data_IF_207735904278
#
_entry.id   IF_207735904278
#
_cell.length_a   1.000
_cell.length_b   1.000
_cell.length_c   1.000
_cell.angle_alpha   90.00
_cell.angle_beta   90.00
_cell.angle_gamma   90.00
#
_symmetry.space_group_name_H-M   'P 1'
#
loop_
_entity.id
_entity.type
_entity.pdbx_description
1 polymer ?
#
# COMPACT_ATOMS: atom_id res chain seq x y z
N UNK A 1 9.72 -3.81 12.43
CA UNK A 1 8.98 -4.75 11.48
C UNK A 1 8.38 -4.60 10.58
N UNK A 2 8.50 -4.33 8.92
CA UNK A 2 7.57 -4.26 7.94
C UNK A 2 6.53 -5.76 7.49
N UNK A 3 5.23 -5.58 7.71
CA UNK A 3 4.43 -6.48 6.70
C UNK A 3 4.01 -5.40 5.22
N UNK A 4 4.24 -6.35 4.75
CA UNK A 4 3.45 -5.74 3.36
C UNK A 4 2.06 -7.00 3.05
N UNK A 5 0.66 -6.24 2.54
CA UNK A 5 -0.34 -7.03 2.17
C UNK A 5 -0.69 -7.14 0.73
N UNK A 6 -0.84 -7.94 0.09
CA UNK A 6 -1.06 -8.14 -0.90
C UNK A 6 -2.16 -8.95 -1.39
N UNK A 7 -2.96 -8.70 -2.81
CA UNK A 7 -4.14 -10.22 -2.69
C UNK A 7 -5.00 -8.73 -4.29
N UNK A 8 -5.66 -9.75 -4.48
CA UNK A 8 -6.29 -9.47 -5.04
C UNK A 8 -8.02 -8.83 -4.70
N UNK A 9 -8.74 -7.87 -5.57
CA UNK A 9 -9.81 -6.78 -5.42
C UNK A 9 -10.70 -7.84 -3.86
N UNK A 10 -10.76 -7.40 -2.93
CA UNK A 10 -12.05 -7.68 -2.25
C UNK A 10 -11.63 -9.16 -1.77
N UNK A 11 -10.06 -9.32 -1.69
CA UNK A 11 -9.92 -10.82 -0.80
C UNK A 11 -9.65 -10.74 0.50
N UNK A 12 -9.89 -9.24 1.59
CA UNK A 12 -9.81 -9.47 2.63
C UNK A 12 -8.73 -8.61 3.46
N UNK A 13 -8.08 -7.97 2.30
CA UNK A 13 -6.75 -7.64 2.77
C UNK A 13 -7.14 -6.32 4.01
N UNK A 14 -7.60 -5.71 3.41
CA UNK A 14 -7.83 -4.37 4.53
C UNK A 14 -8.66 -4.73 6.08
N UNK A 15 -9.49 -5.93 5.89
CA UNK A 15 -9.72 -6.71 7.24
C UNK A 15 -8.16 -7.31 7.99
N UNK A 16 -7.03 -8.11 7.00
CA UNK A 16 -6.12 -8.51 7.89
C UNK A 16 -4.95 -7.05 8.39
N UNK A 17 -5.26 -6.11 7.75
CA UNK A 17 -4.55 -4.89 8.07
C UNK A 17 -5.37 -3.89 9.18
N UNK A 18 -6.14 -3.82 9.19
CA UNK A 18 -6.61 -3.92 10.34
C UNK A 18 -7.00 -4.54 11.80
N UNK A 19 -6.70 -5.62 11.15
CA UNK A 19 -6.57 -6.78 12.82
C UNK A 19 -4.50 -6.75 13.54
N UNK A 20 -3.89 -6.24 12.05
CA UNK A 20 -2.61 -6.30 12.85
C UNK A 20 -2.43 -4.91 13.49
N UNK A 21 -3.26 -3.63 13.09
CA UNK A 21 -2.67 -2.58 13.95
C UNK A 21 -3.59 -2.54 15.19
N UNK A 22 -5.15 -3.14 14.90
CA UNK A 22 -5.61 -3.10 16.47
C UNK A 22 -5.13 -4.27 17.17
N UNK A 23 -4.28 -5.18 17.00
CA UNK A 23 -4.08 -6.13 17.96
C UNK A 23 -2.72 -5.94 18.50
N UNK A 24 -1.77 -5.62 16.77
CA UNK A 24 -0.15 -6.05 17.18
C UNK A 24 0.15 -4.40 17.64
N UNK A 25 -0.26 -3.55 17.24
CA UNK A 25 0.01 -1.77 17.73
C UNK A 25 0.78 -1.20 16.02
N UNK A 26 0.78 -1.97 15.51
CA UNK A 26 1.28 -1.50 13.79
C UNK A 26 0.65 -0.23 13.63
N UNK A 27 1.63 0.56 12.69
CA UNK A 27 1.24 1.50 11.54
C UNK A 27 0.63 1.59 10.48
N UNK A 28 -0.20 1.78 9.98
CA UNK A 28 -0.66 1.66 8.77
C UNK A 28 -0.25 2.45 7.85
N UNK A 29 0.72 2.05 6.69
CA UNK A 29 0.87 3.10 5.30
C UNK A 29 0.43 2.60 4.22
N UNK A 30 -0.64 3.19 3.40
CA UNK A 30 -0.61 2.99 2.14
C UNK A 30 -0.05 3.80 1.58
N UNK A 31 0.54 2.83 0.49
CA UNK A 31 1.37 3.92 -1.08
C UNK A 31 0.59 4.65 -1.53
N UNK A 32 -0.90 4.46 -1.73
CA UNK A 32 -1.80 5.36 -2.40
C UNK A 32 -1.67 7.18 -1.33
N UNK A 33 -1.70 6.59 -0.27
CA UNK A 33 -1.70 7.94 1.19
C UNK A 33 -0.35 8.27 0.48
N UNK A 34 0.91 8.09 0.07
CA UNK A 34 2.12 8.88 -0.57
C UNK A 34 1.77 9.73 -1.55
N UNK A 35 1.08 9.12 -2.52
CA UNK A 35 0.38 10.34 -4.01
C UNK A 35 -0.15 10.88 -3.70
N UNK A 36 -1.12 11.06 -2.38
CA UNK A 36 -1.79 12.23 -2.56
C UNK A 36 -1.03 13.01 -1.28
N UNK A 37 -0.13 12.65 -0.17
CA UNK A 37 0.69 13.61 0.05
C UNK A 37 1.52 14.56 -0.87
N UNK A 38 2.35 13.63 -1.74
CA UNK A 38 3.00 14.50 -2.82
C UNK A 38 1.82 15.23 -3.58
N UNK A 39 0.64 15.42 -4.20
CA UNK A 39 -0.26 16.35 -4.68
C UNK A 39 -0.54 16.77 -3.90
N UNK A 40 -0.58 17.10 -2.93
CA UNK A 40 -0.86 18.04 -1.92
C UNK A 40 0.59 19.30 -1.51
N UNK A 41 1.04 18.67 -1.95
CA UNK A 41 2.60 19.71 -1.84
C UNK A 41 2.48 20.49 -2.62
N UNK A 42 2.01 19.76 -4.14
CA UNK A 42 1.47 20.40 -5.85
C UNK A 42 0.46 21.59 -5.77
N UNK A 43 -0.14 21.50 -4.62
CA UNK A 43 -1.65 21.74 -4.76
C UNK A 43 -2.66 21.50 -5.86
N UNK A 44 -2.44 20.13 -5.76
CA UNK A 44 -3.08 19.32 -6.82
C UNK A 44 -4.33 18.46 -6.38
N UNK A 45 -5.93 18.50 -6.63
CA UNK A 45 -6.86 18.11 -6.00
C UNK A 45 -6.76 15.85 -5.94
N UNK A 46 -6.34 15.94 -4.59
CA UNK A 46 -6.75 14.86 -4.65
C UNK A 46 -8.26 13.41 -5.72
N UNK A 47 -8.55 14.10 -6.79
CA UNK A 47 -9.43 13.20 -7.45
C UNK A 47 -9.23 12.09 -7.92
N UNK A 48 -10.11 11.07 -8.13
CA UNK A 48 -9.31 9.48 -8.63
C UNK A 48 -8.89 9.95 -9.92
N UNK A 49 -9.14 10.47 -10.61
CA UNK A 49 -8.18 10.92 -11.85
C UNK A 49 -6.87 11.56 -11.85
N UNK A 50 -6.55 12.26 -10.91
CA UNK A 50 -5.58 12.68 -10.65
C UNK A 50 -4.92 11.96 -9.97
N UNK A 51 -5.15 11.03 -8.85
CA UNK A 51 -4.54 10.11 -8.43
C UNK A 51 -3.87 9.44 -9.33
N UNK A 52 -4.71 9.00 -10.38
CA UNK A 52 -3.74 7.65 -11.32
C UNK A 52 -2.96 8.46 -12.41
N UNK A 53 -2.94 9.91 -12.90
CA UNK A 53 -2.05 10.13 -13.56
C UNK A 53 -1.15 10.40 -12.79
N UNK A 54 -1.17 11.20 -11.71
CA UNK A 54 0.28 11.81 -10.46
C UNK A 54 1.16 10.35 -10.59
N UNK A 55 0.26 9.02 -9.86
CA UNK A 55 0.91 7.70 -9.78
C UNK A 55 2.11 7.81 -10.88
N UNK A 56 1.11 7.66 -12.19
CA UNK A 56 1.58 7.27 -13.23
C UNK A 56 2.94 7.72 -13.52
N UNK A 57 2.84 8.68 -13.34
CA UNK A 57 3.88 10.01 -13.72
C UNK A 57 5.06 9.98 -13.05
N UNK A 58 4.35 9.38 -11.64
CA UNK A 58 6.05 9.66 -10.76
C UNK A 58 6.76 8.32 -10.84
N UNK A 59 5.78 7.18 -10.94
CA UNK A 59 6.42 6.09 -11.21
C UNK A 59 7.37 5.93 -12.46
N UNK A 60 6.76 6.47 -13.53
CA UNK A 60 7.46 6.61 -15.16
C UNK A 60 9.23 7.89 -14.63
N UNK A 61 8.83 8.50 -14.01
CA UNK A 61 9.89 9.66 -13.97
C UNK A 61 10.98 8.83 -13.09
N UNK A 62 10.57 8.33 -11.99
CA UNK A 62 11.49 7.74 -10.89
C UNK A 62 11.78 6.50 -10.77
N UNK A 63 10.88 5.79 -11.89
CA UNK A 63 11.03 4.20 -11.29
C UNK A 63 9.44 3.77 -10.69
N UNK A 64 9.33 2.34 -10.81
CA UNK A 64 7.90 2.10 -10.16
C UNK A 64 8.22 1.33 -8.59
N UNK A 65 9.32 1.35 -8.09
CA UNK A 65 9.39 1.18 -6.63
C UNK A 65 9.34 2.30 -5.86
N UNK A 66 9.44 4.29 -6.20
CA UNK A 66 9.29 5.05 -5.83
C UNK A 66 8.67 5.22 -4.63
N UNK A 67 6.92 4.64 -4.59
CA UNK A 67 6.77 5.39 -3.55
C UNK A 67 6.92 4.44 -2.04
N UNK A 68 7.39 3.39 -2.55
CA UNK A 68 7.97 2.04 -1.52
C UNK A 68 9.18 3.00 -0.92
N UNK A 69 9.95 3.67 -1.83
CA UNK A 69 11.15 4.46 -0.92
C UNK A 69 10.56 5.50 -0.36
N UNK A 70 10.04 6.32 -1.01
CA UNK A 70 9.23 7.66 -0.02
C UNK A 70 8.99 7.08 1.12
N UNK A 71 8.21 6.18 1.28
CA UNK A 71 7.49 5.89 2.39
C UNK A 71 8.70 4.91 3.48
N UNK A 72 9.42 4.58 3.44
CA UNK A 72 10.61 4.05 3.88
C UNK A 72 11.22 4.88 4.50
N UNK A 73 11.30 6.05 4.03
CA UNK A 73 11.70 7.38 4.50
C UNK A 73 10.98 8.05 5.53
N UNK A 74 9.70 7.74 5.73
CA UNK A 74 9.20 8.32 6.38
C UNK A 74 8.85 7.19 7.70
N UNK A 75 8.97 6.00 7.65
CA UNK A 75 9.29 5.27 8.70
C UNK A 75 10.83 4.89 9.53
N UNK A 76 10.39 5.08 10.77
CA UNK A 76 11.66 4.95 11.77
C UNK A 76 12.14 3.28 11.34
N UNK A 77 13.60 3.08 11.96
CA UNK A 77 14.03 1.69 11.62
C UNK A 77 13.55 0.81 12.59
N UNK A 78 12.66 1.23 13.84
CA UNK A 78 12.08 0.83 15.27
C UNK A 78 11.11 0.38 15.03
N UNK A 79 10.54 1.15 14.31
CA UNK A 79 8.60 0.95 14.61
C UNK A 79 8.27 -0.41 13.54
N UNK A 80 7.05 -0.65 13.47
CA UNK A 80 6.20 -1.83 12.89
C UNK A 80 4.67 -1.19 12.19
N UNK A 81 5.37 -1.60 10.62
CA UNK A 81 4.55 -1.07 10.29
C UNK A 81 3.76 -2.03 8.80
N UNK A 82 2.39 -1.55 8.60
CA UNK A 82 1.76 -2.78 7.43
C UNK A 82 1.52 -1.64 6.46
N UNK A 83 2.22 -2.27 5.45
CA UNK A 83 1.93 -1.82 4.41
C UNK A 83 0.95 -2.06 3.04
N UNK A 84 -0.04 -1.41 2.68
CA UNK A 84 -0.84 -1.42 1.71
C UNK A 84 -0.71 -0.69 0.40
N UNK A 85 -1.77 -1.26 -0.20
CA UNK A 85 -2.18 -0.58 -1.85
C UNK A 85 -0.49 -0.81 -2.48
N UNK A 86 0.22 -1.88 -2.50
CA UNK A 86 1.53 -2.55 -3.36
C UNK A 86 0.68 -3.16 -4.72
N UNK A 87 0.83 -2.41 -5.80
CA UNK A 87 0.82 -2.12 -7.04
C UNK A 87 1.71 -3.04 -8.28
N UNK A 88 3.16 -2.76 -7.69
CA UNK A 88 4.53 -3.53 -8.69
C UNK A 88 5.55 -3.88 -7.94
N UNK A 89 6.15 -4.90 -8.50
CA UNK A 89 6.93 -6.19 -8.03
C UNK A 89 7.95 -5.03 -7.20
N UNK A 90 8.60 -3.86 -8.18
CA UNK A 90 9.33 -3.03 -7.69
C UNK A 90 9.33 -2.30 -6.23
N UNK A 91 8.11 -2.00 -5.81
CA UNK A 91 7.35 -1.53 -4.66
C UNK A 91 8.43 -3.05 -3.53
N UNK A 92 8.08 -3.95 -3.72
CA UNK A 92 7.98 -5.14 -2.67
C UNK A 92 9.78 -4.68 -2.69
N UNK A 93 10.52 -5.10 -3.59
CA UNK A 93 12.10 -5.11 -3.65
C UNK A 93 12.53 -3.23 -3.43
N UNK A 94 12.02 -2.79 -3.01
CA UNK A 94 12.30 -1.54 -2.00
C UNK A 94 12.24 -1.64 -0.29
N UNK A 95 10.83 -2.61 -0.55
CA UNK A 95 10.43 -2.66 0.98
C UNK A 95 11.59 -3.73 1.73
N UNK A 96 12.07 -4.68 1.04
CA UNK A 96 13.06 -5.62 0.95
C UNK A 96 14.35 -5.16 1.49
N UNK A 97 14.66 -3.65 1.14
CA UNK A 97 16.33 -3.68 1.53
C UNK A 97 16.12 -3.15 3.09
N UNK A 98 15.33 -3.46 3.92
CA UNK A 98 14.77 -3.76 5.23
C UNK A 98 14.99 -5.32 5.42
N UNK A 99 15.82 -5.72 6.44
CA UNK A 99 16.05 -6.95 7.03
C UNK A 99 14.62 -7.69 7.57
N UNK A 100 13.72 -6.76 8.41
CA UNK A 100 12.63 -7.17 8.70
C UNK A 100 11.46 -7.03 8.09
N UNK A 101 11.60 -6.98 6.60
CA UNK A 101 10.29 -7.35 6.07
C UNK A 101 9.71 -8.48 5.83
N UNK A 102 8.62 -8.74 5.44
CA UNK A 102 7.63 -9.63 5.77
C UNK A 102 6.66 -9.85 4.75
N UNK A 103 6.23 -10.49 3.36
CA UNK A 103 5.13 -10.31 2.67
C UNK A 103 4.35 -11.44 2.59
N UNK A 104 2.93 -10.84 3.17
CA UNK A 104 1.93 -11.62 3.23
C UNK A 104 0.73 -11.47 2.15
N UNK A 105 0.93 -12.61 1.08
CA UNK A 105 -0.34 -12.74 0.07
C UNK A 105 -2.00 -12.94 0.83
N UNK A 106 -2.84 -12.21 0.66
CA UNK A 106 -4.37 -12.38 1.43
C UNK A 106 -5.21 -12.39 -0.04
N UNK A 107 -5.77 -13.99 0.32
CA UNK A 107 -6.46 -13.95 -0.96
C UNK A 107 -7.70 -15.03 -0.62
N UNK A 108 -8.44 -14.87 -1.70
CA UNK A 108 -9.99 -15.67 -1.17
C UNK A 108 -10.78 -16.37 -2.65
N UNK A 109 -11.09 -17.36 -2.37
CA UNK A 109 -12.29 -17.87 -3.20
C UNK A 109 -12.90 -16.61 -4.41
N UNK A 110 -12.47 -16.76 -5.79
CA UNK A 110 -13.49 -15.60 -6.84
C UNK A 110 -14.84 -15.27 -6.34
N UNK A 111 -15.37 -16.54 -5.96
CA UNK A 111 -17.50 -16.75 -5.62
C UNK A 111 -17.18 -15.65 -4.32
N UNK A 112 -16.45 -16.00 -3.53
CA UNK A 112 -16.21 -15.35 -1.79
C UNK A 112 -15.91 -13.50 -2.38
N UNK A 113 -14.84 -13.09 -3.55
CA UNK A 113 -14.57 -11.78 -3.97
C UNK A 113 -15.81 -11.35 -4.33
N UNK A 114 -16.33 -11.49 -5.16
CA UNK A 114 -17.55 -11.34 -6.07
C UNK A 114 -18.81 -10.88 -5.26
N UNK A 115 -18.96 -11.83 -3.78
CA UNK A 115 -19.92 -11.31 -3.19
C UNK A 115 -19.66 -10.22 -1.92
N UNK A 116 -18.49 -9.82 -2.02
CA UNK A 116 -17.71 -8.76 -0.98
C UNK A 116 -18.07 -7.55 -1.91
N UNK A 117 -17.85 -7.99 -3.08
CA UNK A 117 -17.84 -6.70 -3.71
C UNK A 117 -19.23 -6.22 -4.17
N UNK A 118 -19.90 -6.89 -4.60
CA UNK A 118 -21.70 -6.65 -4.62
C UNK A 118 -21.87 -6.06 -3.32
N UNK A 119 -21.67 -6.40 -1.89
CA UNK A 119 -22.30 -5.62 -0.55
C UNK A 119 -21.10 -4.27 -1.02
N UNK A 120 -20.50 -4.17 -1.31
CA UNK A 120 -19.95 -2.65 -1.42
C UNK A 120 -20.36 -2.06 -2.13
N UNK A 121 -21.19 -2.20 -3.52
CA UNK A 121 -21.94 -1.56 -4.39
C UNK A 121 -23.36 -1.19 -4.20
#
# INVERSE_FOLDING_TARGET
>A
MIIGLTGSYCSGKDTVADYIVKKHGFTHYSLSDIIRECMKEEGIEPTRENLIVFGTNLRKDKGNGVLASKALEKMSKDGDFCITSIRHPDEINELRKRNDFILINVDAPQNMRFERMRKRN
#
